data_IF_101159786537
#
_entry.id   IF_101159786537
#
_cell.length_a   1.000
_cell.length_b   1.000
_cell.length_c   1.000
_cell.angle_alpha   90.00
_cell.angle_beta   90.00
_cell.angle_gamma   90.00
#
_symmetry.space_group_name_H-M   'P 1'
#
loop_
_entity.id
_entity.type
_entity.pdbx_description
1 polymer ?
#
# COMPACT_ATOMS: atom_id res chain seq x y z
N UNK A 1 6.37 -8.76 5.53
CA UNK A 1 5.70 -9.32 6.25
C UNK A 1 5.66 -10.67 5.81
N UNK A 2 5.52 -11.30 6.81
CA UNK A 2 4.61 -12.96 6.36
C UNK A 2 3.74 -12.72 7.44
N UNK A 3 2.21 -12.68 6.11
CA UNK A 3 1.52 -12.31 6.79
C UNK A 3 0.80 -13.53 7.27
N UNK A 4 1.00 -15.04 7.11
CA UNK A 4 0.88 -15.97 7.72
C UNK A 4 1.03 -16.30 9.08
N UNK A 5 2.65 -16.08 9.69
CA UNK A 5 2.73 -16.10 10.64
C UNK A 5 2.08 -14.80 11.58
N UNK A 6 1.86 -13.43 11.02
CA UNK A 6 1.56 -12.51 11.64
C UNK A 6 0.16 -12.99 11.80
N UNK A 7 -1.23 -13.41 11.28
CA UNK A 7 -1.93 -13.65 11.74
C UNK A 7 -2.18 -14.64 13.04
N UNK A 8 -1.37 -15.80 12.97
CA UNK A 8 -1.02 -16.60 14.20
C UNK A 8 -0.35 -15.96 14.92
N UNK A 9 0.54 -14.96 15.59
CA UNK A 9 0.66 -14.39 16.09
C UNK A 9 -0.46 -13.35 17.22
N UNK A 10 -1.30 -12.65 16.03
CA UNK A 10 -2.40 -11.70 16.65
C UNK A 10 -3.31 -12.84 17.82
N UNK A 11 -3.53 -13.75 16.84
CA UNK A 11 -4.77 -14.70 17.27
C UNK A 11 -4.32 -14.96 18.41
N UNK A 12 -2.62 -15.72 18.50
CA UNK A 12 -2.05 -15.91 20.09
C UNK A 12 -2.39 -15.05 20.87
N UNK A 13 -2.04 -13.48 20.60
CA UNK A 13 -1.99 -12.64 21.36
C UNK A 13 -0.37 -12.19 21.69
N UNK A 14 0.06 -12.62 20.94
CA UNK A 14 2.25 -12.90 20.93
C UNK A 14 2.23 -11.29 20.18
N UNK A 15 1.17 -10.85 19.58
CA UNK A 15 1.37 -9.45 18.89
C UNK A 15 0.03 -8.70 19.63
N UNK A 16 0.23 -7.77 20.13
CA UNK A 16 -1.14 -6.91 20.79
C UNK A 16 -2.09 -6.37 19.82
N UNK A 17 -1.48 -6.41 19.00
CA UNK A 17 -2.57 -5.60 17.67
C UNK A 17 -1.78 -5.11 16.54
N UNK A 18 -2.67 -5.50 15.51
CA UNK A 18 -2.27 -4.50 14.01
C UNK A 18 -2.73 -4.01 13.34
N UNK A 19 -2.58 -2.75 12.22
CA UNK A 19 -3.13 -1.86 11.78
C UNK A 19 -3.34 -2.10 10.18
N UNK A 20 -3.66 -3.00 9.31
CA UNK A 20 -3.28 -3.16 8.18
C UNK A 20 -4.26 -2.90 6.62
N UNK A 21 -3.34 -1.93 5.89
CA UNK A 21 -3.65 -1.55 4.95
C UNK A 21 -3.52 -2.28 3.24
N UNK A 22 -2.62 -3.26 3.42
CA UNK A 22 -2.17 -3.85 2.31
C UNK A 22 -1.95 -5.45 2.84
N UNK A 23 -2.14 -6.51 1.65
CA UNK A 23 -2.31 -7.84 2.12
C UNK A 23 -1.83 -8.30 0.78
N UNK A 24 -0.89 -9.84 1.24
CA UNK A 24 -0.38 -10.40 0.51
C UNK A 24 -0.86 -10.80 -0.94
N UNK A 25 -2.35 -11.09 -1.06
CA UNK A 25 -2.94 -11.64 -1.99
C UNK A 25 -4.19 -10.95 -2.48
N UNK A 26 -3.71 -9.66 -2.37
CA UNK A 26 -5.57 -8.65 -2.62
C UNK A 26 -5.93 -8.71 -4.10
N UNK A 27 -7.16 -8.66 -3.89
CA UNK A 27 -7.97 -8.33 -3.10
C UNK A 27 -8.52 -9.25 -1.80
N UNK A 28 -8.01 -10.43 -1.92
CA UNK A 28 -8.06 -11.38 -0.64
C UNK A 28 -7.20 -11.08 0.92
N UNK A 29 -8.36 -11.19 1.80
CA UNK A 29 -7.99 -10.93 2.85
C UNK A 29 -8.03 -12.22 3.67
N UNK A 30 -6.86 -12.68 4.66
CA UNK A 30 -6.91 -13.54 5.83
C UNK A 30 -8.81 -13.29 6.38
N UNK A 31 -9.41 -14.21 6.43
CA UNK A 31 -10.60 -14.47 6.62
C UNK A 31 -10.42 -14.40 8.65
N UNK A 32 -9.34 -14.76 9.23
CA UNK A 32 -9.21 -14.96 10.49
C UNK A 32 -9.35 -13.31 11.09
N UNK A 33 -8.72 -12.58 10.19
CA UNK A 33 -8.64 -11.29 10.73
C UNK A 33 -10.00 -9.99 10.88
N UNK A 34 -10.67 -10.77 10.31
CA UNK A 34 -11.84 -9.67 10.65
C UNK A 34 -12.86 -10.36 12.08
N UNK A 35 -12.84 -11.15 12.29
CA UNK A 35 -13.04 -11.56 14.14
C UNK A 35 -12.13 -10.92 15.02
N UNK A 36 -11.11 -10.27 14.41
CA UNK A 36 -10.04 -9.94 15.64
C UNK A 36 -10.64 -8.63 16.21
N UNK A 37 -10.58 -8.38 17.29
CA UNK A 37 -10.95 -6.97 18.40
C UNK A 37 -9.54 -6.34 18.03
N UNK A 38 -8.31 -7.02 17.74
CA UNK A 38 -7.15 -6.22 18.34
C UNK A 38 -6.70 -6.19 16.62
N UNK A 39 -7.55 -6.29 15.89
CA UNK A 39 -6.77 -5.91 14.41
C UNK A 39 -7.80 -5.07 13.84
N UNK A 40 -7.47 -3.85 12.82
CA UNK A 40 -7.94 -2.82 12.09
C UNK A 40 -7.96 -2.75 10.56
N UNK A 41 -8.42 -2.78 9.97
CA UNK A 41 -8.25 -3.03 8.42
C UNK A 41 -8.81 -1.72 7.53
N UNK A 42 -7.96 -2.05 6.18
CA UNK A 42 -8.40 -0.75 5.33
C UNK A 42 -8.07 -1.43 4.05
N UNK A 43 -8.95 -0.93 3.44
CA UNK A 43 -8.94 -1.47 1.54
C UNK A 43 -7.79 -1.05 0.70
N UNK A 44 -7.23 -1.07 0.61
CA UNK A 44 -5.69 -0.73 0.31
C UNK A 44 -5.82 1.17 -0.10
N UNK A 45 -6.35 2.27 0.93
CA UNK A 45 -7.06 3.25 0.52
C UNK A 45 -5.79 4.74 1.50
N UNK A 46 -4.83 4.07 1.67
CA UNK A 46 -4.02 4.95 2.01
C UNK A 46 -4.15 6.30 1.43
N UNK A 47 -3.81 6.30 0.30
CA UNK A 47 -3.21 7.43 -0.67
C UNK A 47 -3.93 7.77 -1.10
N UNK A 48 -5.47 7.36 -1.08
CA UNK A 48 -6.92 7.84 -1.81
C UNK A 48 -7.11 9.26 -1.31
N UNK A 49 -6.77 10.09 -0.95
CA UNK A 49 -6.46 11.62 -0.93
C UNK A 49 -6.88 12.59 -2.37
N UNK A 50 -7.72 13.51 -2.56
CA UNK A 50 -7.43 14.40 -3.17
C UNK A 50 -6.21 15.25 -3.49
N UNK A 51 -5.32 15.32 -2.29
CA UNK A 51 -4.25 15.95 -2.38
C UNK A 51 -3.23 15.30 -2.81
N UNK A 52 -3.10 13.90 -2.55
CA UNK A 52 -2.05 12.65 -2.93
C UNK A 52 -2.24 12.38 -4.33
N UNK A 53 -3.55 12.09 -4.89
CA UNK A 53 -4.25 11.47 -6.05
C UNK A 53 -3.42 12.97 -6.73
N UNK A 54 -4.12 14.33 -6.76
CA UNK A 54 -3.12 15.44 -7.14
C UNK A 54 -1.78 15.41 -7.69
N UNK A 55 -0.87 14.71 -6.93
CA UNK A 55 0.61 15.06 -6.55
C UNK A 55 0.95 14.37 -7.23
N UNK A 56 0.32 12.41 -7.16
CA UNK A 56 0.34 11.61 -8.20
C UNK A 56 0.44 12.23 -9.67
N UNK A 57 -0.73 12.68 -10.03
CA UNK A 57 -0.64 13.03 -11.55
C UNK A 57 -0.51 13.82 -11.48
N UNK A 58 0.26 15.06 -11.27
CA UNK A 58 1.30 15.93 -11.74
C UNK A 58 2.55 15.39 -12.14
N UNK A 59 3.27 14.70 -10.85
CA UNK A 59 4.37 14.09 -11.03
C UNK A 59 4.32 13.12 -12.24
N UNK A 60 3.18 12.06 -12.84
CA UNK A 60 2.91 11.58 -13.85
C UNK A 60 3.02 12.30 -15.09
N UNK A 61 1.96 13.13 -15.04
CA UNK A 61 1.91 14.38 -16.33
C UNK A 61 3.56 14.86 -16.98
N UNK A 62 4.15 15.42 -15.73
CA UNK A 62 5.33 15.85 -15.75
C UNK A 62 6.38 15.21 -16.50
N UNK A 63 6.32 13.51 -15.98
CA UNK A 63 7.45 12.72 -16.60
C UNK A 63 7.27 12.67 -18.01
N UNK A 64 6.16 12.13 -18.22
CA UNK A 64 5.25 12.25 -19.90
C UNK A 64 6.15 13.76 -20.90
N UNK A 65 5.51 14.89 -20.12
CA UNK A 65 6.10 16.25 -20.98
C UNK A 65 7.88 15.86 -21.37
N UNK A 66 8.13 15.92 -20.34
CA UNK A 66 9.86 15.79 -19.86
C UNK A 66 10.46 14.80 -21.20
N UNK A 67 9.82 13.41 -20.97
CA UNK A 67 10.02 12.47 -22.19
C UNK A 67 10.26 13.09 -23.35
N UNK A 68 8.37 13.73 -23.77
CA UNK A 68 8.45 13.80 -25.14
C UNK A 68 8.70 15.48 -25.58
N UNK A 69 9.66 16.04 -24.75
CA UNK A 69 10.46 16.93 -25.13
C UNK A 69 11.77 16.68 -24.61
N UNK A 70 12.39 15.61 -24.96
CA UNK A 70 13.81 15.01 -24.20
C UNK A 70 14.34 15.80 -23.74
N UNK A 71 13.64 15.56 -22.49
CA UNK A 71 14.47 16.76 -21.15
C UNK A 71 14.42 15.19 -20.15
N UNK A 72 15.32 15.58 -19.59
CA UNK A 72 15.34 13.84 -18.26
C UNK A 72 14.16 14.34 -17.38
N UNK A 73 13.51 12.76 -16.96
CA UNK A 73 12.67 12.46 -16.35
C UNK A 73 12.84 13.28 -15.02
N UNK A 74 11.65 13.34 -14.22
CA UNK A 74 11.32 13.69 -12.96
C UNK A 74 11.74 13.08 -12.15
N UNK A 75 10.91 11.59 -12.23
CA UNK A 75 11.16 10.69 -11.25
C UNK A 75 11.69 9.62 -11.72
N UNK A 76 12.96 9.38 -12.44
CA UNK A 76 13.66 8.20 -12.90
C UNK A 76 13.72 7.25 -12.13
N UNK A 77 13.36 6.07 -12.51
CA UNK A 77 13.62 4.78 -11.38
C UNK A 77 14.82 4.20 -12.24
N UNK A 78 15.81 3.98 -11.42
CA UNK A 78 17.02 2.72 -12.00
C UNK A 78 16.50 0.85 -12.70
N UNK A 79 16.77 0.49 -13.64
CA UNK A 79 15.89 -0.43 -13.68
C UNK A 79 17.35 -1.40 -13.94
N UNK A 80 17.88 -2.33 -12.67
CA UNK A 80 18.51 -3.00 -13.13
C UNK A 80 18.65 -4.34 -14.16
#
# INVERSE_FOLDING_TARGET
IDEKEMVKCLIQGVIGGAGLDVFENEPEVPEELFGLDNVVLSPHVAVATPGSLNNVTEIALANLNAFFSNQPLVSPVQLD
#
